data_IF_448241724625
#
_entry.id   IF_448241724625
#
_cell.length_a   1.000
_cell.length_b   1.000
_cell.length_c   1.000
_cell.angle_alpha   90.00
_cell.angle_beta   90.00
_cell.angle_gamma   90.00
#
_symmetry.space_group_name_H-M   'P 1'
#
loop_
_entity.id
_entity.type
_entity.pdbx_description
1 polymer ?
#
# COMPACT_ATOMS: atom_id res chain seq x y z
N UNK A 1 -6.56 15.67 5.01
CA UNK A 1 -5.30 15.78 4.40
C UNK A 1 -5.26 14.01 3.61
N UNK A 2 -4.27 14.26 2.59
CA UNK A 2 -4.10 12.79 1.84
C UNK A 2 -2.80 11.86 1.76
N UNK A 3 -2.62 10.81 1.75
CA UNK A 3 -0.95 10.13 1.58
C UNK A 3 -1.14 8.91 0.98
N UNK A 4 -0.53 9.01 -0.22
CA UNK A 4 -0.76 8.16 -1.23
C UNK A 4 0.87 6.82 -0.88
N UNK A 5 0.98 5.73 -1.08
CA UNK A 5 2.32 5.08 -0.78
C UNK A 5 1.96 3.55 -1.84
N UNK A 6 3.06 3.21 -1.98
CA UNK A 6 2.96 1.68 -2.60
C UNK A 6 5.01 1.43 -3.55
N UNK A 7 4.78 0.37 -3.92
CA UNK A 7 5.36 0.41 -4.64
C UNK A 7 5.42 -0.26 -5.88
N UNK A 8 6.10 -0.68 -7.30
CA UNK A 8 5.81 -1.21 -8.64
C UNK A 8 7.02 -1.97 -9.16
N UNK A 9 7.31 -2.41 -9.48
CA UNK A 9 8.79 -3.37 -10.27
C UNK A 9 8.54 -5.05 -10.55
N UNK A 10 9.86 -5.23 -10.59
CA UNK A 10 9.78 -6.77 -10.47
C UNK A 10 9.54 -7.15 -8.96
N UNK A 11 8.59 -7.82 -8.83
CA UNK A 11 7.55 -8.27 -7.54
C UNK A 11 7.19 -9.57 -7.56
N UNK A 12 7.50 -10.04 -8.58
CA UNK A 12 7.48 -11.71 -8.70
C UNK A 12 7.79 -12.73 -7.82
N UNK A 13 8.37 -12.49 -6.72
CA UNK A 13 8.98 -13.45 -5.59
C UNK A 13 8.32 -13.19 -4.52
N UNK A 14 7.13 -12.15 -4.65
CA UNK A 14 5.85 -12.12 -3.52
C UNK A 14 4.91 -12.94 -3.82
N UNK A 15 4.10 -12.96 -3.03
CA UNK A 15 2.50 -13.36 -3.02
C UNK A 15 1.53 -12.31 -2.93
N UNK A 16 0.91 -12.65 -3.52
CA UNK A 16 -0.47 -11.64 -2.93
C UNK A 16 -0.53 -11.04 -1.80
N UNK A 17 -0.75 -12.16 -0.71
CA UNK A 17 -0.82 -11.55 0.86
C UNK A 17 0.66 -10.79 1.19
N UNK A 18 2.05 -11.60 0.48
CA UNK A 18 3.25 -10.79 1.14
C UNK A 18 3.41 -9.26 0.47
N UNK A 19 2.15 -8.76 -0.59
CA UNK A 19 2.78 -7.87 -1.22
C UNK A 19 1.68 -7.02 -0.17
N UNK A 20 0.28 -7.31 -0.32
CA UNK A 20 -0.37 -6.87 1.13
C UNK A 20 -0.17 -5.95 1.69
N UNK A 21 0.82 -6.96 2.72
CA UNK A 21 1.55 -7.55 4.05
C UNK A 21 2.65 -5.85 4.33
N UNK A 22 3.16 -5.33 3.30
CA UNK A 22 3.96 -4.56 2.62
C UNK A 22 3.58 -3.35 2.85
N UNK A 23 2.54 -3.52 1.84
CA UNK A 23 1.65 -1.88 1.75
C UNK A 23 1.02 -1.52 2.98
N UNK A 24 0.48 -2.32 3.24
CA UNK A 24 -0.23 -2.09 4.94
C UNK A 24 0.77 -1.38 6.05
N UNK A 25 1.70 -1.88 6.29
CA UNK A 25 2.93 -1.18 6.59
C UNK A 25 3.25 -0.03 6.10
N UNK A 26 3.40 0.11 4.80
CA UNK A 26 3.83 2.00 4.48
C UNK A 26 2.31 2.15 4.60
N UNK A 27 1.26 2.22 4.72
CA UNK A 27 0.04 3.18 4.86
C UNK A 27 0.05 3.23 6.28
N UNK A 28 0.67 2.28 7.07
CA UNK A 28 0.89 2.70 8.80
C UNK A 28 1.67 3.86 8.83
N UNK A 29 2.50 3.98 7.86
CA UNK A 29 3.60 4.72 8.19
C UNK A 29 3.00 6.36 8.26
N UNK A 30 2.19 6.55 7.28
CA UNK A 30 1.43 7.34 6.62
C UNK A 30 0.04 8.31 7.15
N UNK A 31 -0.56 6.90 7.97
CA UNK A 31 -1.35 7.15 8.48
C UNK A 31 -1.97 8.69 9.10
N UNK A 32 -0.86 9.45 9.68
CA UNK A 32 -0.97 10.66 10.56
C UNK A 32 -1.33 11.68 9.02
N UNK A 33 -1.44 11.92 7.98
CA UNK A 33 -2.21 12.24 6.60
C UNK A 33 -2.92 12.10 6.32
N UNK A 34 -3.67 11.33 7.09
CA UNK A 34 -5.20 11.14 6.51
C UNK A 34 -5.69 9.63 7.28
N UNK A 35 -5.94 9.74 8.49
CA UNK A 35 -6.74 8.88 9.95
C UNK A 35 -7.70 8.46 9.77
N UNK A 36 -8.80 9.08 8.56
CA UNK A 36 -10.45 8.65 8.79
C UNK A 36 -10.39 6.99 7.95
N UNK A 37 -9.96 6.75 6.46
CA UNK A 37 -9.95 5.90 5.86
C UNK A 37 -9.02 5.48 5.13
N UNK A 38 -8.96 4.58 4.40
CA UNK A 38 -7.93 3.51 3.65
C UNK A 38 -8.54 3.08 2.51
N UNK A 39 -7.65 3.18 1.25
CA UNK A 39 -8.03 1.81 0.26
C UNK A 39 -6.71 1.60 -0.46
N UNK A 40 -6.76 0.25 -0.83
CA UNK A 40 -5.57 -0.13 -1.68
C UNK A 40 -6.12 -1.17 -2.62
N UNK A 41 -4.94 -0.98 -4.02
CA UNK A 41 -4.95 -1.79 -4.96
C UNK A 41 -3.41 -3.19 -4.84
N UNK A 42 -3.97 -4.34 -4.98
CA UNK A 42 -2.68 -5.31 -5.28
C UNK A 42 -3.15 -6.23 -6.43
N UNK A 43 -1.81 -5.99 -7.23
CA UNK A 43 -2.01 -6.88 -8.45
C UNK A 43 -0.94 -6.95 -8.58
N UNK A 44 -0.50 -7.87 -9.70
CA UNK A 44 0.99 -8.45 -10.23
C UNK A 44 1.83 -7.30 -10.17
N UNK A 45 3.17 -7.51 -10.16
CA UNK A 45 4.45 -5.95 -10.33
C UNK A 45 3.36 -5.05 -9.76
N UNK A 46 2.23 -4.75 -8.84
CA UNK A 46 2.13 -3.42 -7.83
C UNK A 46 1.17 -3.35 -6.96
N UNK A 47 1.71 -2.38 -6.00
CA UNK A 47 1.01 -2.65 -4.94
C UNK A 47 0.56 -0.84 -4.11
N UNK A 48 -0.49 -0.59 -4.19
CA UNK A 48 -0.75 1.06 -4.20
C UNK A 48 -1.97 1.34 -2.84
N UNK A 49 -1.71 2.16 -2.11
CA UNK A 49 -2.26 2.40 -0.94
C UNK A 49 -2.76 3.71 -0.79
N UNK A 50 -4.05 4.70 0.01
CA UNK A 50 -4.14 5.85 0.15
C UNK A 50 -4.71 5.91 1.66
N UNK A 51 -4.29 6.97 2.00
CA UNK A 51 -5.15 6.90 3.18
C UNK A 51 -5.69 8.71 3.10
N UNK A 52 -6.89 8.95 3.54
CA UNK A 52 -7.64 10.13 3.74
C UNK A 52 -8.29 10.56 5.31
#
# INVERSE_FOLDING_TARGET
>A
MCGIAGFAGDNSGLSAEERAGVLERMCRVIRHRGPDDQGTLVREGVALGMRR
#
